data_IF_325480567343
#
_entry.id   IF_325480567343
#
_cell.length_a   1.000
_cell.length_b   1.000
_cell.length_c   1.000
_cell.angle_alpha   90.00
_cell.angle_beta   90.00
_cell.angle_gamma   90.00
#
_symmetry.space_group_name_H-M   'P 1'
#
loop_
_entity.id
_entity.type
_entity.pdbx_description
1 polymer ?
#
# COMPACT_ATOMS: atom_id res chain seq x y z
N UNK A 1 -13.96 3.59 -2.86
CA UNK A 1 -12.26 3.63 -2.93
C UNK A 1 -11.80 1.81 -3.34
N UNK A 2 -11.00 1.65 -4.01
CA UNK A 2 -10.56 0.60 -4.13
C UNK A 2 -10.42 -0.18 -3.19
N UNK A 3 -10.75 -1.28 -3.27
CA UNK A 3 -10.45 -2.54 -2.50
C UNK A 3 -10.21 -4.05 -2.89
N UNK A 4 -9.01 -4.81 -2.36
CA UNK A 4 -8.50 -6.08 -2.76
C UNK A 4 -8.08 -6.66 -1.57
N UNK A 5 -8.31 -8.36 -1.36
CA UNK A 5 -8.24 -9.00 -0.46
C UNK A 5 -7.71 -10.37 -0.69
N UNK A 6 -6.89 -10.63 -0.11
CA UNK A 6 -6.08 -12.09 -0.55
C UNK A 6 -6.58 -13.08 0.99
N UNK A 7 -7.09 -14.02 0.63
CA UNK A 7 -7.85 -15.01 1.36
C UNK A 7 -7.18 -16.36 1.01
N UNK A 8 -7.27 -17.37 1.89
CA UNK A 8 -6.82 -18.69 1.86
C UNK A 8 -7.74 -19.47 1.05
N UNK A 9 -8.92 -19.12 1.02
CA UNK A 9 -9.98 -19.97 0.47
C UNK A 9 -10.29 -19.18 -1.35
N UNK A 10 -10.68 -17.92 -1.35
CA UNK A 10 -11.10 -17.21 -2.10
C UNK A 10 -9.97 -16.81 -3.53
N UNK A 11 -8.97 -16.97 -2.57
CA UNK A 11 -7.61 -15.91 -3.28
C UNK A 11 -7.51 -14.51 -3.43
N UNK A 12 -6.87 -13.96 -4.25
CA UNK A 12 -6.75 -12.82 -4.27
C UNK A 12 -8.28 -12.18 -5.17
N UNK A 13 -8.85 -11.59 -4.67
CA UNK A 13 -10.32 -10.50 -5.28
C UNK A 13 -10.29 -9.03 -5.14
N UNK A 14 -11.23 -8.16 -6.19
CA UNK A 14 -11.19 -7.08 -5.78
C UNK A 14 -12.19 -6.29 -6.33
N UNK A 15 -12.58 -5.84 -4.96
CA UNK A 15 -14.10 -4.37 -5.62
C UNK A 15 -13.85 -3.02 -4.84
N UNK A 16 -14.64 -2.44 -4.18
CA UNK A 16 -14.72 -0.91 -3.69
C UNK A 16 -15.13 -1.32 -2.43
N UNK A 17 -14.61 -0.34 -1.56
CA UNK A 17 -15.60 -0.02 -0.11
C UNK A 17 -17.12 0.67 -0.70
N UNK A 18 -17.74 0.14 0.03
CA UNK A 18 -19.38 -0.03 0.08
C UNK A 18 -19.93 0.82 1.46
N UNK A 19 -19.14 0.89 2.46
CA UNK A 19 -19.56 1.18 3.38
C UNK A 19 -18.65 1.50 4.19
N UNK A 20 -18.56 2.54 5.18
CA UNK A 20 -16.84 3.10 6.36
C UNK A 20 -17.95 3.09 7.82
N UNK A 21 -17.39 2.68 8.37
CA UNK A 21 -17.93 2.79 10.00
C UNK A 21 -19.03 2.36 10.22
N UNK A 22 -18.89 0.98 9.79
CA UNK A 22 -19.79 -0.14 10.40
C UNK A 22 -20.18 -0.90 11.33
N UNK A 23 -21.00 -1.18 12.01
CA UNK A 23 -21.25 -2.39 13.02
C UNK A 23 -22.04 -3.57 12.61
N UNK A 24 -21.19 -4.68 12.58
CA UNK A 24 -21.99 -5.91 12.11
C UNK A 24 -22.19 -6.93 13.19
N UNK A 25 -23.44 -7.51 13.68
CA UNK A 25 -23.47 -8.75 14.82
C UNK A 25 -23.35 -10.06 13.89
N UNK A 26 -22.02 -10.35 14.27
CA UNK A 26 -21.88 -11.42 13.56
C UNK A 26 -21.88 -12.85 14.35
N UNK A 27 -22.68 -13.66 13.99
CA UNK A 27 -22.74 -14.85 14.75
C UNK A 27 -21.48 -15.97 14.81
N UNK A 28 -20.66 -16.38 15.99
CA UNK A 28 -19.60 -17.04 16.48
C UNK A 28 -19.99 -18.03 17.27
N UNK A 29 -20.18 -19.30 16.61
CA UNK A 29 -20.98 -20.29 17.63
C UNK A 29 -21.72 -20.56 17.96
N UNK A 30 -23.00 -19.42 17.60
CA UNK A 30 -24.38 -19.27 18.64
C UNK A 30 -23.95 -17.78 19.57
N UNK A 31 -22.76 -16.99 19.12
CA UNK A 31 -22.65 -16.06 19.97
C UNK A 31 -22.67 -14.83 19.29
N UNK A 32 -23.42 -13.74 19.47
CA UNK A 32 -23.61 -12.51 19.03
C UNK A 32 -22.28 -11.84 19.06
N UNK A 33 -21.38 -11.30 18.24
CA UNK A 33 -20.22 -10.57 18.23
C UNK A 33 -20.32 -9.49 17.64
N UNK A 34 -20.40 -8.01 18.12
CA UNK A 34 -19.95 -6.96 17.14
C UNK A 34 -18.55 -6.43 16.69
N UNK A 35 -18.56 -6.33 15.58
CA UNK A 35 -17.43 -6.05 14.53
C UNK A 35 -17.48 -5.10 14.27
N UNK A 36 -16.71 -3.92 14.16
CA UNK A 36 -16.44 -2.63 13.72
C UNK A 36 -16.10 -2.67 12.43
N UNK A 37 -16.62 -2.12 11.46
CA UNK A 37 -14.98 -2.12 10.03
C UNK A 37 -15.77 -0.83 9.15
N UNK A 38 -15.94 -1.90 8.14
CA UNK A 38 -15.87 -1.34 6.34
C UNK A 38 -16.87 -2.28 5.92
N UNK A 39 -17.73 -2.34 4.86
CA UNK A 39 -18.00 -3.48 3.89
C UNK A 39 -17.33 -3.06 2.48
N UNK A 40 -16.85 -4.32 1.95
CA UNK A 40 -16.70 -4.00 0.40
C UNK A 40 -17.16 -5.03 -0.38
N UNK A 41 -17.36 -4.80 -1.95
CA UNK A 41 -18.01 -5.38 -2.65
C UNK A 41 -16.59 -7.12 -3.63
N UNK A 42 -15.31 -7.19 -3.03
CA UNK A 42 -14.98 -8.01 -3.29
C UNK A 42 -15.31 -9.49 -2.64
N UNK A 43 -14.86 -10.59 -3.51
CA UNK A 43 -15.63 -11.62 -3.34
C UNK A 43 -14.91 -12.19 -2.13
N UNK A 44 -15.54 -12.78 -1.09
CA UNK A 44 -15.22 -13.13 0.09
C UNK A 44 -15.83 -15.11 0.51
N UNK A 45 -15.10 -15.39 0.83
CA UNK A 45 -15.27 -16.79 1.22
C UNK A 45 -15.06 -17.50 2.61
N UNK A 46 -15.88 -18.35 3.16
CA UNK A 46 -15.53 -18.82 4.91
C UNK A 46 -13.72 -19.40 4.49
N UNK A 47 -12.98 -18.88 4.97
CA UNK A 47 -11.25 -19.36 5.38
C UNK A 47 -10.53 -18.06 5.14
N UNK A 48 -11.01 -17.23 4.46
CA UNK A 48 -10.45 -15.93 4.09
C UNK A 48 -10.40 -15.01 5.05
N UNK A 49 -11.01 -15.34 6.66
CA UNK A 49 -11.19 -14.55 7.90
C UNK A 49 -9.17 -14.40 8.05
N UNK A 50 -8.66 -13.32 8.47
CA UNK A 50 -7.21 -12.73 8.84
C UNK A 50 -6.45 -12.39 7.46
N UNK A 51 -6.86 -12.60 6.18
CA UNK A 51 -6.51 -12.22 5.12
C UNK A 51 -6.96 -10.63 4.90
N UNK A 52 -5.38 -10.03 4.22
CA UNK A 52 -5.12 -9.00 4.35
C UNK A 52 -6.22 -8.05 3.56
N UNK A 53 -6.58 -7.03 3.68
CA UNK A 53 -7.17 -6.23 3.01
C UNK A 53 -6.25 -5.19 2.57
N UNK A 54 -6.30 -4.35 1.30
CA UNK A 54 -5.73 -3.43 0.52
C UNK A 54 -6.11 -2.73 -0.32
N UNK A 55 -5.76 -1.12 -0.27
CA UNK A 55 -6.14 0.20 -1.35
C UNK A 55 -4.78 0.40 -1.79
N UNK A 56 -4.58 0.36 -3.45
CA UNK A 56 -3.21 1.20 -4.05
C UNK A 56 -2.13 0.09 -2.75
N UNK A 57 -1.41 1.34 -2.25
CA UNK A 57 0.12 0.54 -1.44
C UNK A 57 -0.62 0.50 0.16
N UNK A 58 -1.76 0.41 0.82
CA UNK A 58 -1.83 0.86 1.67
C UNK A 58 -2.72 -0.63 2.09
N UNK A 59 -2.42 -1.53 3.56
CA UNK A 59 -3.04 -2.27 4.04
C UNK A 59 -4.63 -1.38 4.55
N UNK A 60 -5.35 -1.76 4.59
CA UNK A 60 -6.59 -1.18 5.36
C UNK A 60 -7.87 -2.01 6.29
N UNK A 61 -7.53 -3.05 6.37
CA UNK A 61 -8.29 -3.79 6.90
C UNK A 61 -7.96 -5.58 6.92
N UNK A 62 -8.12 -6.05 7.81
CA UNK A 62 -8.45 -7.39 8.03
C UNK A 62 -9.90 -8.53 7.52
N UNK A 63 -9.74 -9.41 6.45
CA UNK A 63 -10.96 -9.72 6.28
C UNK A 63 -11.61 -10.54 7.70
N UNK A 64 -12.96 -10.16 8.05
CA UNK A 64 -13.33 -10.55 9.00
C UNK A 64 -14.47 -11.62 8.94
N UNK A 65 -15.71 -11.27 8.10
CA UNK A 65 -17.58 -11.16 7.67
C UNK A 65 -17.77 -11.17 6.55
N UNK A 66 -18.26 -12.07 6.41
CA UNK A 66 -19.13 -12.25 5.02
C UNK A 66 -20.30 -12.65 5.07
N UNK A 67 -21.30 -12.88 4.09
CA UNK A 67 -22.25 -13.63 3.99
C UNK A 67 -22.17 -14.66 2.58
N UNK A 68 -21.58 -14.60 2.07
CA UNK A 68 -21.38 -14.95 0.19
C UNK A 68 -20.83 -16.92 0.85
N UNK A 69 -21.51 -17.46 0.24
CA UNK A 69 -21.39 -19.24 0.37
C UNK A 69 -20.81 -19.55 -0.96
N UNK A 70 -20.99 -18.99 -2.22
CA UNK A 70 -20.33 -19.28 -3.31
C UNK A 70 -19.48 -18.23 -4.36
N UNK A 71 -19.39 -18.25 -5.56
CA UNK A 71 -18.79 -17.56 -6.64
C UNK A 71 -20.49 -16.63 -7.06
N UNK A 72 -21.06 -17.44 -7.20
CA UNK A 72 -22.62 -16.88 -7.42
C UNK A 72 -23.06 -16.00 -6.56
N UNK A 73 -22.57 -15.67 -5.28
CA UNK A 73 -23.36 -15.20 -4.19
C UNK A 73 -22.95 -14.03 -4.75
N UNK A 74 -21.49 -13.31 -5.56
CA UNK A 74 -20.97 -12.30 -5.59
C UNK A 74 -21.70 -10.79 -6.13
N UNK A 75 -22.37 -11.59 -7.60
CA UNK A 75 -23.40 -10.89 -7.92
C UNK A 75 -24.88 -10.74 -7.17
N UNK A 76 -25.09 -10.91 -6.51
CA UNK A 76 -26.58 -10.73 -5.64
C UNK A 76 -26.09 -8.91 -4.86
N UNK A 77 -27.37 -8.34 -5.01
CA UNK A 77 -26.99 -7.11 -3.93
C UNK A 77 -27.22 -7.00 -2.77
N UNK A 78 -27.65 -8.06 -1.92
CA UNK A 78 -27.32 -8.40 -0.54
C UNK A 78 -25.63 -8.73 -0.33
N UNK A 79 -24.73 -9.01 -1.27
CA UNK A 79 -23.76 -9.89 -0.96
C UNK A 79 -23.09 -8.26 -0.15
N UNK A 80 -22.66 -9.34 1.45
CA UNK A 80 -21.43 -8.36 2.19
C UNK A 80 -19.80 -8.80 2.34
N UNK A 81 -18.96 -8.14 2.29
CA UNK A 81 -17.84 -8.46 2.50
C UNK A 81 -17.22 -7.81 3.57
N UNK A 82 -16.97 -7.99 4.64
CA UNK A 82 -16.31 -7.30 5.60
C UNK A 82 -15.25 -7.24 6.62
N UNK A 83 -14.44 -6.33 6.41
CA UNK A 83 -13.20 -5.89 7.30
C UNK A 83 -13.25 -5.26 8.15
N UNK A 84 -12.62 -5.83 9.44
CA UNK A 84 -11.82 -5.04 10.46
C UNK A 84 -10.82 -3.73 10.38
N UNK A 85 -10.93 -2.64 10.69
CA UNK A 85 -10.30 -1.55 10.01
C UNK A 85 -9.23 -1.85 10.94
N UNK A 86 -7.23 -1.34 10.18
CA UNK A 86 -5.85 -1.16 10.67
C UNK A 86 -6.20 0.60 11.36
N UNK A 87 -6.78 2.05 10.47
CA UNK A 87 -6.75 2.79 11.08
C UNK A 87 -8.36 3.14 10.54
N UNK A 88 -8.53 4.67 11.49
CA UNK A 88 -10.45 5.02 11.27
C UNK A 88 -11.18 3.92 11.61
N UNK A 89 -12.54 4.57 12.29
CA UNK A 89 -13.18 4.06 13.06
C UNK A 89 -13.02 4.18 14.06
N UNK A 90 -14.33 3.54 15.12
CA UNK A 90 -14.24 3.54 16.86
C UNK A 90 -13.31 2.61 17.10
N UNK A 91 -13.38 1.51 17.07
CA UNK A 91 -12.34 0.19 17.34
C UNK A 91 -11.40 -0.07 16.03
N UNK A 92 -10.49 0.24 16.16
CA UNK A 92 -9.31 -0.06 14.77
C UNK A 92 -8.07 -0.91 15.62
N UNK A 93 -7.40 -0.85 14.58
CA UNK A 93 -6.19 -2.28 15.32
C UNK A 93 -5.00 -1.03 15.86
N UNK A 94 -4.94 -0.06 15.11
CA UNK A 94 -4.06 1.47 15.66
C UNK A 94 -4.61 2.08 17.14
N UNK A 95 -5.61 1.94 17.00
CA UNK A 95 -6.27 2.22 18.62
C UNK A 95 -6.03 1.33 19.84
N UNK A 96 -5.94 0.03 19.17
CA UNK A 96 -6.05 -1.03 20.35
C UNK A 96 -4.59 -1.21 20.65
N UNK A 97 -3.08 -1.22 19.77
CA UNK A 97 -2.29 -1.17 19.69
C UNK A 97 -1.33 -0.39 19.87
N UNK A 98 -1.95 0.96 19.27
CA UNK A 98 -0.84 2.18 19.63
C UNK A 98 0.18 2.35 18.57
N UNK A 99 0.64 1.42 17.63
CA UNK A 99 1.96 0.98 17.21
C UNK A 99 2.30 2.23 16.07
N UNK A 100 1.24 2.96 15.48
CA UNK A 100 1.32 3.92 14.37
C UNK A 100 1.97 3.19 12.93
N UNK A 101 1.16 2.12 13.09
CA UNK A 101 1.75 1.39 11.65
C UNK A 101 1.49 2.12 10.68
N UNK A 102 2.85 2.36 9.64
CA UNK A 102 2.49 2.68 8.06
C UNK A 102 2.66 1.32 7.54
N UNK A 103 1.04 0.52 7.01
CA UNK A 103 1.42 -0.61 6.33
C UNK A 103 1.26 0.14 4.79
N UNK A 104 2.29 0.78 4.55
CA UNK A 104 2.53 0.32 2.97
C UNK A 104 2.79 -1.15 2.37
N UNK A 105 2.35 -1.55 1.90
CA UNK A 105 2.36 -2.91 0.98
C UNK A 105 3.42 -3.00 -0.16
N UNK A 106 3.45 -1.96 -1.34
CA UNK A 106 4.10 -1.76 -2.35
C UNK A 106 4.68 -0.94 -2.73
N UNK A 107 5.63 -0.64 -3.08
CA UNK A 107 6.74 0.17 -3.54
C UNK A 107 7.26 0.15 -4.84
N UNK A 108 6.48 0.37 -5.65
CA UNK A 108 6.84 1.14 -7.14
C UNK A 108 8.48 1.16 -7.56
N UNK A 109 8.76 0.55 -8.98
CA UNK A 109 9.86 0.91 -9.66
C UNK A 109 9.80 2.54 -9.77
N UNK A 110 10.96 3.25 -9.58
CA UNK A 110 10.64 4.80 -9.67
C UNK A 110 11.08 5.00 -11.21
N UNK A 111 10.49 6.10 -11.52
CA UNK A 111 10.69 6.40 -13.28
C UNK A 111 11.11 8.09 -13.46
N UNK A 112 12.59 8.14 -13.95
CA UNK A 112 12.94 9.20 -14.18
C UNK A 112 11.95 10.23 -15.08
N UNK A 113 11.75 11.58 -14.71
CA UNK A 113 11.02 12.44 -15.46
C UNK A 113 12.23 13.42 -16.10
N UNK A 114 13.46 14.26 -15.40
CA UNK A 114 14.43 14.73 -15.55
C UNK A 114 16.05 14.50 -15.15
N UNK A 115 16.68 14.54 -15.85
CA UNK A 115 18.05 13.95 -15.90
C UNK A 115 19.10 15.35 -16.50
N UNK A 116 19.20 16.18 -15.85
CA UNK A 116 20.35 17.46 -15.64
C UNK A 116 21.28 17.39 -14.84
N UNK A 117 22.55 18.18 -15.01
CA UNK A 117 23.62 18.46 -14.10
C UNK A 117 23.67 18.82 -12.94
N UNK A 118 22.60 19.82 -11.83
CA UNK A 118 22.48 19.82 -10.84
C UNK A 118 21.43 19.04 -9.90
N UNK A 119 20.59 18.23 -11.00
CA UNK A 119 19.21 17.78 -10.66
C UNK A 119 18.31 16.63 -11.12
N UNK A 120 18.11 15.50 -10.44
CA UNK A 120 17.31 14.50 -10.49
C UNK A 120 16.43 14.49 -10.42
N UNK A 121 15.23 14.17 -11.20
CA UNK A 121 13.99 13.82 -10.65
C UNK A 121 12.87 13.24 -11.30
N UNK A 122 12.12 12.46 -10.71
CA UNK A 122 11.01 11.82 -11.20
C UNK A 122 9.54 11.39 -10.40
N UNK A 123 8.75 10.43 -10.88
CA UNK A 123 7.81 9.79 -10.10
C UNK A 123 8.28 8.54 -9.38
N UNK A 124 7.42 7.72 -8.28
CA UNK A 124 7.24 6.45 -8.04
C UNK A 124 5.65 6.14 -7.61
N UNK A 125 5.53 4.64 -7.60
CA UNK A 125 4.48 4.71 -7.17
C UNK A 125 4.29 4.03 -5.70
N UNK A 126 4.35 4.97 -4.92
CA UNK A 126 5.02 5.04 -3.42
C UNK A 126 4.07 5.85 -2.53
N UNK A 127 3.87 5.39 -1.16
CA UNK A 127 3.47 6.42 -0.03
C UNK A 127 4.59 7.04 -0.09
N UNK A 128 3.91 8.81 0.24
CA UNK A 128 4.57 9.70 0.72
C UNK A 128 5.65 9.15 2.19
N UNK A 129 6.56 9.97 1.57
CA UNK A 129 7.39 9.66 3.05
C UNK A 129 8.46 8.26 2.52
N UNK A 130 7.60 7.66 1.56
CA UNK A 130 8.90 6.78 1.08
C UNK A 130 10.66 7.33 0.87
N UNK A 131 11.18 6.53 0.83
CA UNK A 131 12.82 7.20 0.63
C UNK A 131 13.23 6.42 -0.88
N UNK A 132 13.64 7.54 -1.77
CA UNK A 132 14.66 7.27 -3.05
C UNK A 132 15.93 7.43 -2.58
N UNK A 133 16.58 6.33 -2.83
CA UNK A 133 17.65 6.51 -2.85
C UNK A 133 18.53 6.61 -4.72
N UNK A 134 19.20 7.49 -4.80
CA UNK A 134 19.66 7.80 -6.40
C UNK A 134 21.09 8.14 -6.45
N UNK A 135 21.80 6.66 -7.13
CA UNK A 135 23.05 6.79 -7.22
C UNK A 135 23.28 6.94 -8.21
N UNK A 136 24.42 8.10 -8.63
CA UNK A 136 25.26 8.44 -9.95
C UNK A 136 26.55 8.44 -9.60
N UNK A 137 27.29 7.72 -11.06
CA UNK A 137 28.14 7.15 -11.27
C UNK A 137 28.89 7.06 -9.95
N UNK A 138 28.25 5.68 -8.73
CA UNK A 138 29.03 5.26 -7.61
C UNK A 138 28.68 6.35 -6.41
N UNK A 139 27.92 7.47 -6.38
CA UNK A 139 27.76 8.39 -5.48
C UNK A 139 26.36 8.32 -5.57
N UNK A 140 26.08 7.89 -4.15
CA UNK A 140 24.50 7.73 -3.38
C UNK A 140 24.38 9.26 -2.46
N UNK A 141 22.79 9.54 -3.59
CA UNK A 141 21.85 11.15 -2.47
C UNK A 141 19.97 10.07 -2.47
N UNK A 142 20.12 10.99 -1.54
CA UNK A 142 18.70 10.79 -0.71
C UNK A 142 17.47 11.70 -1.16
N UNK A 143 16.37 11.73 -1.66
CA UNK A 143 15.10 11.97 -1.40
C UNK A 143 13.69 11.29 -0.60
N UNK A 144 12.81 12.31 -0.22
CA UNK A 144 11.94 11.93 0.50
C UNK A 144 10.55 11.90 -0.63
N UNK A 145 10.24 10.74 -0.88
CA UNK A 145 8.61 10.96 -2.28
C UNK A 145 7.90 11.56 -1.16
N UNK A 146 7.18 12.87 -2.41
CA UNK A 146 6.47 13.91 -1.58
C UNK A 146 4.65 13.29 -2.11
N UNK A 147 4.18 13.78 -2.00
CA UNK A 147 2.46 13.84 -2.11
C UNK A 147 2.38 13.55 -3.54
N UNK A 148 1.69 12.51 -4.33
CA UNK A 148 1.19 11.87 -5.74
C UNK A 148 2.45 11.29 -5.93
N UNK A 149 3.22 10.77 -5.32
CA UNK A 149 4.49 10.56 -5.71
C UNK A 149 5.78 10.78 -6.39
N UNK A 150 5.82 12.10 -6.01
CA UNK A 150 6.90 12.92 -6.73
C UNK A 150 7.99 13.07 -5.78
N UNK A 151 9.46 13.19 -6.34
CA UNK A 151 10.79 12.98 -6.07
C UNK A 151 11.58 13.82 -6.63
N UNK A 152 12.76 14.25 -5.91
CA UNK A 152 13.86 14.90 -6.27
C UNK A 152 14.93 15.13 -5.60
N UNK A 153 16.15 14.64 -5.99
CA UNK A 153 17.65 14.96 -5.65
C UNK A 153 18.32 15.91 -6.32
N UNK A 154 18.55 16.85 -5.46
CA UNK A 154 19.67 18.29 -6.02
C UNK A 154 21.29 17.47 -5.69
N UNK A 155 21.90 17.65 -6.49
CA UNK A 155 23.41 17.34 -6.65
C UNK A 155 23.85 18.63 -5.86
N UNK A 156 25.17 18.48 -5.03
CA UNK A 156 25.82 19.29 -4.27
C UNK A 156 26.86 19.93 -4.75
N UNK A 157 27.31 19.21 -5.87
CA UNK A 157 27.56 19.52 -7.29
C UNK A 157 27.44 19.12 -8.88
N UNK A 158 27.33 20.23 -9.19
CA UNK A 158 26.89 19.69 -10.45
C UNK A 158 27.95 18.87 -11.65
N UNK A 159 26.70 17.64 -12.41
CA UNK A 159 28.25 16.76 -12.99
C UNK A 159 28.86 17.91 -14.63
N UNK A 160 29.92 17.16 -14.56
CA UNK A 160 30.48 17.37 -15.78
C UNK A 160 30.10 16.93 -16.84
N UNK A 161 30.14 18.03 -18.29
CA UNK A 161 29.67 17.30 -19.92
C UNK A 161 30.20 15.91 -19.99
N UNK A 162 29.51 14.86 -20.18
CA UNK A 162 29.48 13.37 -20.44
C UNK A 162 28.61 12.63 -20.24
N UNK A 163 29.19 11.16 -20.22
CA UNK A 163 28.18 10.25 -20.44
C UNK A 163 27.90 9.85 -18.54
N UNK A 164 26.71 9.34 -18.24
CA UNK A 164 26.25 9.29 -17.02
C UNK A 164 25.65 8.02 -16.82
N UNK A 165 26.04 7.77 -15.50
CA UNK A 165 24.85 6.09 -15.14
C UNK A 165 24.33 6.76 -13.85
N UNK A 166 22.63 6.56 -13.83
CA UNK A 166 22.11 6.85 -12.57
C UNK A 166 21.70 5.57 -12.43
N UNK A 167 20.83 5.26 -11.11
CA UNK A 167 20.07 4.22 -10.58
C UNK A 167 19.19 4.81 -9.35
N UNK A 168 17.86 4.35 -9.52
CA UNK A 168 17.10 5.23 -8.17
C UNK A 168 16.55 3.42 -8.06
N UNK A 169 16.33 3.33 -6.60
CA UNK A 169 15.52 2.61 -5.46
C UNK A 169 14.59 3.34 -5.01
N UNK A 170 13.19 3.48 -4.77
CA UNK A 170 12.29 3.42 -3.51
C UNK A 170 12.35 2.61 -2.55
N UNK A 171 12.07 2.77 -1.21
CA UNK A 171 12.16 1.79 -0.07
C UNK A 171 11.27 2.91 0.39
N UNK A 172 10.66 2.18 1.71
CA UNK A 172 9.92 1.81 2.59
C UNK A 172 9.88 1.23 4.25
N UNK A 173 10.24 2.10 4.96
CA UNK A 173 10.07 1.55 6.24
C UNK A 173 9.20 1.56 7.05
N UNK A 174 8.48 0.70 7.70
CA UNK A 174 7.49 0.42 8.40
C UNK A 174 7.66 1.13 9.84
N UNK A 175 6.85 2.70 10.12
CA UNK A 175 7.16 2.86 11.28
C UNK A 175 6.77 2.40 12.54
N UNK A 176 7.77 2.29 13.68
CA UNK A 176 7.87 1.65 15.15
C UNK A 176 8.25 -0.17 14.47
N UNK A 177 8.60 -0.52 12.85
CA UNK A 177 9.35 -1.58 12.75
C UNK A 177 10.31 -1.75 12.05
N UNK A 178 11.35 -2.47 12.01
CA UNK A 178 12.71 -2.82 10.80
C UNK A 178 12.31 -3.56 10.06
N UNK A 179 10.83 -3.76 9.51
CA UNK A 179 10.40 -4.05 8.15
C UNK A 179 10.88 -3.12 6.80
N UNK A 180 11.31 -3.32 6.12
CA UNK A 180 11.43 -2.46 5.22
C UNK A 180 11.22 -3.13 3.62
N UNK A 181 9.99 -2.57 3.04
CA UNK A 181 9.67 -2.44 1.74
C UNK A 181 10.27 -1.78 0.45
N UNK A 182 10.99 -2.40 -0.31
CA UNK A 182 11.55 -2.42 -1.59
C UNK A 182 11.19 -2.70 -3.03
N UNK A 183 11.05 -1.26 -3.27
CA UNK A 183 10.45 -1.52 -5.07
C UNK A 183 12.11 -1.55 -5.64
N UNK A 184 11.75 -2.33 -7.25
CA UNK A 184 12.69 -2.45 -8.01
C UNK A 184 13.30 -1.46 -8.94
N UNK A 185 14.55 -1.38 -8.66
CA UNK A 185 15.72 -0.80 -9.29
C UNK A 185 15.19 0.06 -10.57
N UNK A 186 15.26 1.42 -10.67
CA UNK A 186 15.34 2.14 -12.25
C UNK A 186 16.65 2.33 -12.45
N UNK A 187 17.54 1.93 -13.80
CA UNK A 187 18.66 2.60 -14.26
C UNK A 187 17.96 3.04 -15.79
N UNK A 188 19.17 4.36 -15.99
CA UNK A 188 19.30 5.19 -17.27
C UNK A 188 20.79 5.45 -17.32
N UNK A 189 21.24 5.62 -18.82
CA UNK A 189 22.64 6.01 -19.40
C UNK A 189 21.69 7.22 -19.50
N UNK A 190 22.57 8.61 -19.42
CA UNK A 190 22.46 9.98 -19.88
C UNK A 190 23.85 10.65 -20.41
N UNK A 191 23.65 11.28 -21.39
CA UNK A 191 24.80 12.96 -21.63
C UNK A 191 24.25 13.89 -21.53
N UNK A 192 25.12 14.64 -20.90
CA UNK A 192 25.01 16.24 -20.68
C UNK A 192 26.11 16.73 -21.10
#
# INVERSE_FOLDING_TARGET
MPACKSGSTSGWTCGVVTADKVTESVNDNGELLDVYGFHFSAFLLRGDSGGAIVSGHYSIGVDSYGNMSSCDDAADDDAVAGGFAIVDGKYNAEAMFKHGFNLSINVGQPKFAKLAAGQISGMVDAAAGAKITVTVDGKSYVAIVGNAGAWTVRLPKALAPGSHKVTAVASLQAKGSDFTTTGAAASRKFTL
#
